data_IF_344043221574
#
_entry.id   IF_344043221574
#
_cell.length_a   1.000
_cell.length_b   1.000
_cell.length_c   1.000
_cell.angle_alpha   90.00
_cell.angle_beta   90.00
_cell.angle_gamma   90.00
#
_symmetry.space_group_name_H-M   'P 1'
#
loop_
_entity.id
_entity.type
_entity.pdbx_description
1 polymer ?
#
# COMPACT_ATOMS: atom_id res chain seq x y z
N UNK A 1 -0.16 -2.57 12.03
CA UNK A 1 -0.99 -2.07 11.06
C UNK A 1 -0.58 -2.82 9.54
N UNK A 2 -1.90 -3.27 9.51
CA UNK A 2 -2.76 -4.10 8.53
C UNK A 2 -2.03 -3.78 6.97
N UNK A 3 -1.86 -2.91 6.57
CA UNK A 3 -1.49 -2.69 5.39
C UNK A 3 -0.19 -2.48 5.34
N UNK A 4 0.79 -2.39 5.94
CA UNK A 4 2.28 -2.29 5.69
C UNK A 4 2.94 -3.63 6.45
N UNK A 5 2.18 -4.84 6.91
CA UNK A 5 2.64 -5.69 7.31
C UNK A 5 2.14 -6.88 5.84
N UNK A 6 1.10 -6.34 4.91
CA UNK A 6 1.01 -7.07 3.82
C UNK A 6 1.49 -6.61 2.98
N UNK A 7 2.15 -5.19 2.52
CA UNK A 7 2.87 -4.55 1.85
C UNK A 7 4.13 -5.07 2.07
N UNK A 8 4.71 -5.60 3.12
CA UNK A 8 6.03 -5.71 3.42
C UNK A 8 6.03 -7.39 2.88
N UNK A 9 5.14 -7.66 3.44
CA UNK A 9 5.09 -9.67 2.56
C UNK A 9 5.32 -9.55 1.43
N UNK A 10 4.51 -9.03 0.67
CA UNK A 10 4.35 -8.23 -0.65
C UNK A 10 5.89 -8.32 -1.95
N UNK A 11 6.82 -7.04 -1.25
CA UNK A 11 7.83 -6.61 -1.71
C UNK A 11 9.11 -8.00 -1.29
N UNK A 12 8.63 -8.79 0.04
CA UNK A 12 9.91 -9.49 0.69
C UNK A 12 9.57 -10.73 -0.38
N UNK A 13 8.44 -11.15 -0.96
CA UNK A 13 8.15 -12.15 -1.54
C UNK A 13 8.56 -12.15 -2.97
N UNK A 14 8.77 -10.30 -3.76
CA UNK A 14 9.08 -10.15 -4.94
C UNK A 14 10.48 -9.84 -5.13
N UNK A 15 11.00 -9.90 -3.92
CA UNK A 15 12.49 -9.57 -4.03
C UNK A 15 12.77 -8.32 -4.05
N UNK A 16 12.05 -7.06 -4.15
CA UNK A 16 11.86 -5.75 -4.08
C UNK A 16 12.11 -4.71 -2.48
N UNK A 17 12.76 -4.08 -2.86
CA UNK A 17 12.70 -2.99 -1.63
C UNK A 17 11.43 -2.81 -0.88
N UNK A 18 11.48 -2.36 0.27
CA UNK A 18 10.13 -2.45 0.72
C UNK A 18 9.47 -0.89 0.20
N UNK A 19 8.56 -1.00 -0.14
CA UNK A 19 8.28 1.11 -0.88
C UNK A 19 7.66 2.06 0.54
N UNK A 20 7.80 2.86 0.30
CA UNK A 20 6.77 3.67 0.74
C UNK A 20 5.11 3.58 0.69
N UNK A 21 4.70 3.77 2.35
CA UNK A 21 2.97 2.89 2.50
C UNK A 21 2.52 4.92 2.92
N UNK A 22 1.49 5.14 1.85
CA UNK A 22 1.31 6.27 2.72
C UNK A 22 -0.62 6.12 2.66
N UNK A 23 -1.16 6.45 3.31
CA UNK A 23 -2.47 6.51 3.86
C UNK A 23 -3.18 8.31 3.46
N UNK A 24 -4.49 8.33 2.80
CA UNK A 24 -4.82 10.06 2.28
C UNK A 24 -6.24 9.63 2.46
N UNK A 25 -6.93 10.31 2.88
CA UNK A 25 -8.40 10.83 2.67
C UNK A 25 -8.62 10.73 1.26
N UNK A 26 -10.37 10.06 1.25
CA UNK A 26 -10.80 9.76 0.01
C UNK A 26 -11.74 8.43 -0.34
N UNK A 27 -12.30 8.73 -1.27
CA UNK A 27 -13.23 7.59 -1.50
C UNK A 27 -12.32 6.28 -1.56
N UNK A 28 -13.03 4.84 -2.09
CA UNK A 28 -12.01 4.05 -1.92
C UNK A 28 -11.36 3.61 -3.20
N UNK A 29 -9.62 3.66 -3.13
CA UNK A 29 -8.65 3.79 -4.15
C UNK A 29 -7.37 3.46 -3.95
N UNK A 30 -6.41 3.07 -4.34
CA UNK A 30 -5.30 2.89 -4.04
C UNK A 30 -4.58 2.80 -5.25
N UNK A 31 -3.20 3.55 -5.26
CA UNK A 31 -2.41 4.08 -6.42
C UNK A 31 -1.10 3.19 -6.06
N UNK A 32 -0.32 2.69 -6.78
CA UNK A 32 1.28 2.56 -6.56
C UNK A 32 2.30 2.85 -7.84
N UNK A 33 2.96 3.41 -7.41
CA UNK A 33 4.34 3.77 -8.19
C UNK A 33 5.80 3.63 -8.10
N UNK A 34 6.32 3.11 -8.78
CA UNK A 34 7.86 2.55 -8.86
C UNK A 34 8.74 2.88 -9.96
N UNK A 35 8.44 4.45 -10.16
CA UNK A 35 9.26 5.38 -11.13
C UNK A 35 10.19 5.61 -11.22
N UNK A 36 10.93 5.30 -9.91
CA UNK A 36 12.80 5.64 -9.71
C UNK A 36 13.02 4.38 -9.77
N UNK A 37 14.36 3.78 -9.79
CA UNK A 37 15.52 2.94 -9.33
C UNK A 37 15.00 2.93 -7.52
N UNK A 38 15.18 4.19 -7.12
CA UNK A 38 15.58 4.45 -5.84
C UNK A 38 14.36 4.98 -5.29
N UNK A 39 13.46 4.60 -5.78
CA UNK A 39 12.23 4.92 -4.58
C UNK A 39 10.63 4.47 -5.40
N UNK A 40 9.94 3.67 -4.56
CA UNK A 40 8.56 3.08 -4.89
C UNK A 40 7.66 3.36 -3.44
N UNK A 41 5.89 3.80 -4.17
CA UNK A 41 5.21 4.35 -3.10
C UNK A 41 3.92 3.39 -3.25
N UNK A 42 3.57 3.51 -2.30
CA UNK A 42 1.75 2.48 -2.01
C UNK A 42 1.16 3.51 -1.38
N UNK A 43 0.11 4.18 -2.06
CA UNK A 43 -0.92 4.83 -1.42
C UNK A 43 -1.88 4.33 -1.61
N UNK A 44 -2.75 4.45 -0.26
CA UNK A 44 -4.36 3.83 0.23
C UNK A 44 -5.10 4.68 0.45
N UNK A 45 -6.88 4.76 0.20
CA UNK A 45 -7.74 5.74 0.76
C UNK A 45 -7.53 5.09 1.85
N UNK A 46 -8.34 5.93 2.96
CA UNK A 46 -9.08 5.56 3.90
C UNK A 46 -10.40 5.10 3.90
N UNK A 47 -11.68 5.52 2.73
CA UNK A 47 -12.33 4.72 2.35
C UNK A 47 -12.30 2.88 1.93
N UNK A 48 -11.34 3.08 1.24
CA UNK A 48 -10.74 1.76 1.05
C UNK A 48 -10.00 0.97 2.08
N UNK A 49 -9.66 1.22 2.97
CA UNK A 49 -9.07 0.84 4.35
C UNK A 49 -10.37 0.50 5.15
N UNK A 50 -11.12 1.37 4.88
CA UNK A 50 -12.54 0.98 5.80
C UNK A 50 -13.61 -0.18 5.10
N UNK A 51 -13.54 -0.22 4.11
CA UNK A 51 -14.27 -0.90 3.39
C UNK A 51 -13.61 -2.28 3.49
N UNK A 52 -12.43 -2.41 3.42
CA UNK A 52 -11.14 -3.86 3.40
C UNK A 52 -11.43 -4.24 5.08
N UNK A 53 -11.30 -3.44 5.63
CA UNK A 53 -11.62 -3.92 7.43
C UNK A 53 -13.16 -4.12 7.71
N UNK A 54 -14.00 -4.25 7.21
CA UNK A 54 -15.46 -4.61 7.42
C UNK A 54 -16.02 -6.16 5.91
N UNK A 55 -15.08 -6.09 5.52
CA UNK A 55 -15.37 -7.93 4.66
C UNK A 55 -14.01 -8.67 5.02
N UNK A 56 -12.42 -8.14 5.63
CA UNK A 56 -11.65 -8.90 6.00
C UNK A 56 -11.80 -9.71 7.88
#
# INVERSE_FOLDING_TARGET
LWLVQTVEKLATRAGLPMPEVAIYDGEPNAFATGASKNGSLVAVSTGLLQSMSHDE
#
